data_IF_542837388568
#
_entry.id   IF_542837388568
#
_cell.length_a   1.000
_cell.length_b   1.000
_cell.length_c   1.000
_cell.angle_alpha   90.00
_cell.angle_beta   90.00
_cell.angle_gamma   90.00
#
_symmetry.space_group_name_H-M   'P 1'
#
loop_
_entity.id
_entity.type
_entity.pdbx_description
1 polymer ?
#
# COMPACT_ATOMS: atom_id res chain seq x y z
N UNK A 1 -9.43 27.61 1.11
CA UNK A 1 -9.99 26.47 1.44
C UNK A 1 -10.17 25.61 0.64
N UNK A 2 -9.70 25.36 -0.35
CA UNK A 2 -10.30 24.19 -1.49
C UNK A 2 -9.27 23.28 -1.51
N UNK A 3 -8.49 22.89 -0.32
CA UNK A 3 -7.22 21.78 -0.74
C UNK A 3 -8.08 20.25 0.13
N UNK A 4 -9.17 20.16 0.56
CA UNK A 4 -9.57 19.15 1.57
C UNK A 4 -10.21 18.42 0.31
N UNK A 5 -10.39 16.89 0.67
CA UNK A 5 -11.04 15.76 0.15
C UNK A 5 -12.16 15.89 -0.10
N UNK A 6 -13.03 16.55 0.91
CA UNK A 6 -14.70 15.89 2.08
C UNK A 6 -15.46 16.46 0.43
N UNK A 7 -15.10 17.48 -0.37
CA UNK A 7 -16.35 17.73 -0.94
C UNK A 7 -16.62 17.04 -1.71
N UNK A 8 -15.68 16.08 -2.39
CA UNK A 8 -15.86 14.91 -3.34
C UNK A 8 -16.39 13.71 -2.01
N UNK A 9 -15.67 13.70 -1.18
CA UNK A 9 -15.97 12.56 -0.34
C UNK A 9 -17.37 12.32 -0.16
N UNK A 10 -18.01 13.64 0.10
CA UNK A 10 -19.35 13.82 0.57
C UNK A 10 -20.41 13.42 -0.95
N UNK A 11 -19.92 13.52 -1.90
CA UNK A 11 -20.40 13.42 -2.97
C UNK A 11 -20.91 11.46 -3.56
N UNK A 12 -19.78 11.29 -3.22
CA UNK A 12 -19.29 9.60 -3.04
C UNK A 12 -18.19 9.41 -4.35
N UNK A 13 -17.36 10.75 -4.28
CA UNK A 13 -16.25 10.51 -5.12
C UNK A 13 -15.20 10.45 -4.68
N UNK A 14 -13.91 9.90 -5.26
CA UNK A 14 -13.05 9.87 -4.67
C UNK A 14 -11.60 10.94 -4.71
N UNK A 15 -10.79 11.52 -3.74
CA UNK A 15 -10.00 11.95 -3.84
C UNK A 15 -9.29 12.54 -4.73
N UNK A 16 -8.82 13.53 -5.69
CA UNK A 16 -8.35 13.40 -6.97
C UNK A 16 -7.08 13.22 -7.04
N UNK A 17 -6.11 12.88 -5.66
CA UNK A 17 -4.86 12.59 -5.84
C UNK A 17 -4.79 10.69 -6.10
N UNK A 18 -6.11 10.70 -5.20
CA UNK A 18 -6.07 8.94 -5.49
C UNK A 18 -6.62 8.05 -7.16
N UNK A 19 -7.93 8.91 -7.07
CA UNK A 19 -8.72 8.53 -8.95
C UNK A 19 -7.58 9.14 -9.77
N UNK A 20 -6.92 10.08 -9.48
CA UNK A 20 -5.71 10.47 -11.02
C UNK A 20 -4.93 9.83 -10.76
N UNK A 21 -5.08 9.04 -10.39
CA UNK A 21 -3.16 8.02 -9.84
C UNK A 21 -2.99 6.80 -10.61
N UNK A 22 -1.87 7.04 -11.97
CA UNK A 22 -1.63 6.35 -13.06
C UNK A 22 -1.37 5.11 -12.69
N UNK A 23 -0.05 5.19 -11.19
CA UNK A 23 0.10 3.72 -10.93
C UNK A 23 -0.60 3.09 -10.12
N UNK A 24 -2.17 3.60 -10.00
CA UNK A 24 -2.80 2.78 -8.86
C UNK A 24 -2.97 2.20 -7.87
N UNK A 25 -1.92 3.30 -7.06
CA UNK A 25 -1.20 2.61 -6.22
C UNK A 25 -2.07 3.30 -4.61
N UNK A 26 -3.42 4.35 -4.62
CA UNK A 26 -4.14 4.96 -3.65
C UNK A 26 -5.18 4.06 -3.39
N UNK A 27 -5.65 3.63 -2.17
CA UNK A 27 -6.61 3.02 -1.90
C UNK A 27 -7.44 4.21 -0.99
N UNK A 28 -8.53 4.16 -0.87
CA UNK A 28 -9.23 5.23 -0.40
C UNK A 28 -11.00 4.00 -0.19
N UNK A 29 -10.71 4.29 1.12
CA UNK A 29 -12.41 3.92 1.76
C UNK A 29 -12.18 3.21 3.22
N UNK A 30 -12.91 3.14 4.12
CA UNK A 30 -12.96 2.88 5.67
C UNK A 30 -12.27 1.89 6.15
N UNK A 31 -11.86 2.28 7.28
CA UNK A 31 -11.02 0.99 7.80
C UNK A 31 -11.47 0.03 8.65
N UNK A 32 -12.79 0.22 9.15
CA UNK A 32 -13.93 -0.56 9.61
C UNK A 32 -14.80 -1.93 8.88
N UNK A 33 -14.87 -1.24 7.52
CA UNK A 33 -14.93 -1.56 6.40
C UNK A 33 -14.13 -3.51 5.99
N UNK A 34 -14.69 -4.35 7.03
CA UNK A 34 -13.36 -5.86 7.21
C UNK A 34 -13.20 -6.09 6.14
N UNK A 35 -14.38 -6.13 4.91
CA UNK A 35 -14.20 -6.97 3.59
C UNK A 35 -13.27 -5.73 3.08
N UNK A 36 -13.37 -4.81 2.81
CA UNK A 36 -12.58 -3.91 2.27
C UNK A 36 -10.71 -4.51 2.00
N UNK A 37 -10.06 -3.84 0.98
CA UNK A 37 -8.83 -3.71 0.62
C UNK A 37 -7.68 -3.10 1.82
N UNK A 38 -8.55 -1.89 2.17
CA UNK A 38 -7.51 -1.39 3.21
C UNK A 38 -7.54 -1.74 4.55
N UNK A 39 -8.95 -2.53 5.34
CA UNK A 39 -8.91 -3.70 6.45
C UNK A 39 -8.14 -4.69 6.46
N UNK A 40 -7.64 -5.33 4.73
CA UNK A 40 -6.84 -6.39 5.30
C UNK A 40 -5.57 -6.04 4.99
N UNK A 41 -5.68 -5.11 4.52
CA UNK A 41 -3.92 -4.43 4.37
C UNK A 41 -3.80 -4.28 5.20
N UNK A 42 -4.27 -3.76 6.25
CA UNK A 42 -3.59 -2.66 7.67
C UNK A 42 -4.03 -3.62 8.86
N UNK A 43 -4.85 -4.32 8.90
CA UNK A 43 -5.38 -5.13 9.97
C UNK A 43 -5.38 -7.01 10.27
N UNK A 44 -5.10 -7.11 8.73
CA UNK A 44 -4.89 -8.85 8.31
C UNK A 44 -3.78 -8.98 8.35
N UNK A 45 -3.52 -8.58 6.75
CA UNK A 45 -2.11 -8.89 6.46
C UNK A 45 -1.17 -8.11 7.15
N UNK A 46 -1.45 -7.21 7.61
CA UNK A 46 -0.19 -6.09 8.74
C UNK A 46 0.74 -5.67 7.48
N UNK A 47 0.63 -5.70 6.48
CA UNK A 47 1.83 -5.13 5.06
C UNK A 47 1.68 -3.28 4.96
N UNK A 48 0.51 -2.80 5.77
CA UNK A 48 0.43 -1.57 5.34
C UNK A 48 0.30 -0.51 6.93
N UNK A 49 1.37 -0.10 6.95
CA UNK A 49 2.02 0.55 8.03
C UNK A 49 1.96 2.04 8.53
N UNK A 50 1.77 3.02 9.38
CA UNK A 50 1.48 4.47 9.66
C UNK A 50 2.83 4.82 9.52
N UNK A 51 2.80 5.94 8.78
CA UNK A 51 4.24 6.97 8.99
C UNK A 51 4.43 7.58 10.22
N UNK A 52 6.09 7.66 10.97
CA UNK A 52 5.98 7.93 11.78
C UNK A 52 4.84 7.86 13.48
N UNK A 53 4.74 6.99 13.29
CA UNK A 53 4.01 6.77 14.42
C UNK A 53 4.25 7.09 16.06
N UNK A 54 5.38 7.19 16.31
CA UNK A 54 5.99 7.98 16.83
C UNK A 54 5.47 8.93 17.20
N UNK A 55 5.15 9.40 16.63
CA UNK A 55 4.79 11.45 16.75
C UNK A 55 3.09 11.03 17.48
N UNK A 56 2.88 9.89 17.65
CA UNK A 56 1.48 10.01 18.92
C UNK A 56 0.35 10.85 17.56
N UNK A 57 0.45 10.43 16.66
CA UNK A 57 -0.88 10.92 15.88
C UNK A 57 -1.70 10.01 15.64
N UNK A 58 -1.48 8.60 15.27
CA UNK A 58 -2.21 7.74 15.31
C UNK A 58 -2.57 7.68 13.80
N UNK A 59 -1.79 7.90 12.76
CA UNK A 59 -2.22 8.26 11.26
C UNK A 59 -3.09 7.52 10.66
N UNK A 60 -4.30 7.77 10.10
CA UNK A 60 -4.69 7.27 9.30
C UNK A 60 -4.09 7.13 7.76
N UNK A 61 -3.08 7.40 7.89
CA UNK A 61 -2.51 6.83 5.72
C UNK A 61 -1.51 5.93 6.15
N UNK A 62 -1.65 4.90 5.16
CA UNK A 62 -0.84 3.79 5.93
C UNK A 62 -0.04 3.30 4.02
N UNK A 63 1.16 2.66 4.32
CA UNK A 63 2.24 2.64 3.36
C UNK A 63 2.59 1.11 3.35
N UNK A 64 2.52 0.32 2.37
CA UNK A 64 3.32 -0.65 1.72
C UNK A 64 4.87 -0.85 1.77
N UNK A 65 5.92 -1.45 2.49
CA UNK A 65 7.10 -1.16 2.04
C UNK A 65 7.50 -1.41 0.95
N UNK A 66 8.14 -0.79 0.27
CA UNK A 66 8.76 -1.28 -1.17
C UNK A 66 9.66 -2.50 -1.27
N UNK A 67 9.68 -3.72 -1.91
CA UNK A 67 10.35 -4.77 -2.61
C UNK A 67 11.34 -4.08 -3.05
N UNK A 68 13.11 -3.70 -2.59
CA UNK A 68 13.71 -3.05 -3.69
C UNK A 68 14.09 -4.07 -4.66
N UNK A 69 14.34 -4.03 -5.68
CA UNK A 69 15.44 -4.68 -6.29
C UNK A 69 16.51 -5.08 -5.81
N UNK A 70 17.64 -6.22 -5.81
CA UNK A 70 18.94 -6.25 -5.40
C UNK A 70 20.03 -5.52 -5.59
N UNK A 71 20.62 -5.14 -5.61
CA UNK A 71 22.17 -4.43 -5.59
C UNK A 71 22.88 -5.32 -7.12
N UNK A 72 23.82 -4.46 -7.42
CA UNK A 72 24.61 -4.96 -8.29
C UNK A 72 26.00 -4.88 -7.42
N UNK A 73 26.85 -5.31 -7.36
CA UNK A 73 28.74 -5.49 -6.62
C UNK A 73 29.38 -4.43 -7.87
N UNK A 74 30.49 -4.34 -7.22
CA UNK A 74 31.54 -3.60 -7.75
C UNK A 74 31.65 -4.10 -9.35
N UNK A 75 31.50 -5.17 -9.53
CA UNK A 75 31.84 -6.32 -10.98
C UNK A 75 30.50 -6.15 -11.65
N UNK A 76 29.32 -5.50 -11.52
CA UNK A 76 27.73 -5.53 -11.75
C UNK A 76 27.76 -7.18 -11.52
N UNK A 77 27.50 -8.13 -10.69
CA UNK A 77 26.78 -9.12 -10.95
C UNK A 77 26.29 -8.39 -9.60
N UNK A 78 25.08 -9.60 -9.29
CA UNK A 78 23.84 -9.44 -8.50
C UNK A 78 24.29 -10.00 -7.39
N UNK A 79 24.05 -8.88 -6.20
CA UNK A 79 24.04 -9.42 -4.58
C UNK A 79 23.34 -8.96 -4.17
N UNK A 80 22.97 -10.40 -3.57
CA UNK A 80 20.81 -11.16 -3.43
C UNK A 80 21.64 -11.07 -1.55
N UNK A 81 22.65 -10.85 -0.93
CA UNK A 81 23.26 -10.35 0.55
C UNK A 81 22.98 -8.92 0.99
N UNK A 82 23.10 -7.64 0.08
CA UNK A 82 23.09 -6.92 0.44
C UNK A 82 21.68 -6.25 0.27
N UNK A 83 20.39 -5.87 0.77
CA UNK A 83 19.55 -5.26 0.65
C UNK A 83 19.54 -3.57 0.24
N UNK A 84 19.24 -2.92 -1.14
CA UNK A 84 19.19 -1.85 -2.02
C UNK A 84 18.90 -1.09 -0.64
N UNK A 85 17.66 -1.03 -0.27
CA UNK A 85 16.98 -0.67 0.64
C UNK A 85 17.62 -0.52 2.12
N UNK A 86 18.19 0.10 3.50
CA UNK A 86 18.98 -0.67 4.39
C UNK A 86 17.29 -0.73 5.05
N UNK A 87 17.33 -2.13 5.50
CA UNK A 87 15.61 -2.00 6.40
C UNK A 87 15.81 -1.01 7.55
N UNK A 88 16.55 -0.49 8.27
CA UNK A 88 16.92 0.30 9.31
C UNK A 88 16.16 1.56 9.21
N UNK A 89 16.76 1.97 7.75
CA UNK A 89 15.83 3.26 6.90
C UNK A 89 14.49 3.15 7.29
N UNK A 90 13.87 2.09 6.51
CA UNK A 90 12.18 1.72 6.56
C UNK A 90 11.72 2.01 7.81
N UNK A 91 12.41 1.17 8.64
CA UNK A 91 12.20 0.43 10.11
C UNK A 91 12.34 2.21 11.15
N UNK A 92 13.33 3.30 10.68
CA UNK A 92 12.74 4.92 11.21
C UNK A 92 11.90 5.35 10.63
N UNK A 93 11.11 5.49 9.42
CA UNK A 93 10.04 5.07 8.97
C UNK A 93 8.39 4.94 9.06
N UNK A 94 8.75 3.74 9.40
CA UNK A 94 7.28 3.13 9.93
C UNK A 94 7.63 1.97 10.71
N UNK A 95 8.21 2.19 11.78
CA UNK A 95 8.25 1.20 13.07
C UNK A 95 8.60 -0.18 12.90
N UNK A 96 9.03 -1.01 13.84
CA UNK A 96 9.60 -2.02 13.93
C UNK A 96 8.17 -3.69 13.05
N UNK A 97 7.05 -2.75 12.31
CA UNK A 97 6.75 -3.60 11.78
C UNK A 97 7.17 -3.94 10.38
N UNK A 98 8.29 -3.36 10.01
CA UNK A 98 8.47 -2.97 8.56
C UNK A 98 9.35 -4.74 8.03
N UNK A 99 10.31 -5.12 8.93
CA UNK A 99 10.90 -6.44 8.43
C UNK A 99 9.53 -7.67 8.21
N UNK A 100 8.46 -7.99 9.38
CA UNK A 100 7.46 -8.50 9.34
C UNK A 100 6.79 -8.39 8.04
N UNK A 101 6.36 -7.17 7.01
CA UNK A 101 5.84 -6.51 6.51
C UNK A 101 6.43 -7.46 5.08
N UNK A 102 7.79 -6.89 4.88
CA UNK A 102 8.79 -6.98 3.74
C UNK A 102 8.72 -8.38 3.40
N UNK A 103 8.84 -9.35 4.57
CA UNK A 103 9.06 -11.17 4.91
C UNK A 103 7.43 -11.69 4.41
N UNK A 104 6.24 -11.08 4.59
CA UNK A 104 5.18 -11.71 4.16
C UNK A 104 5.33 -10.92 2.42
N UNK A 105 5.03 -10.04 2.06
CA UNK A 105 5.23 -9.62 0.56
C UNK A 105 6.20 -10.32 0.02
N UNK A 106 7.48 -10.59 0.39
CA UNK A 106 8.34 -11.47 -0.33
C UNK A 106 7.47 -12.81 -0.24
N UNK A 107 7.19 -13.51 0.79
CA UNK A 107 6.56 -14.75 0.87
C UNK A 107 5.40 -15.33 0.19
N UNK A 108 4.56 -14.14 -0.20
CA UNK A 108 3.13 -13.83 -0.99
C UNK A 108 3.71 -13.81 -2.39
N UNK A 109 4.57 -12.90 -2.91
CA UNK A 109 5.07 -12.84 -4.12
C UNK A 109 5.71 -14.52 -4.64
N UNK A 110 6.44 -15.24 -3.90
CA UNK A 110 7.34 -16.41 -4.48
C UNK A 110 6.11 -17.66 -4.27
N UNK A 111 4.98 -17.37 -3.76
CA UNK A 111 3.94 -18.20 -4.32
C UNK A 111 3.18 -17.78 -5.39
N UNK A 112 2.95 -16.58 -5.58
CA UNK A 112 2.59 -16.38 -7.13
C UNK A 112 3.46 -16.86 -8.23
N UNK A 113 4.84 -17.00 -7.94
CA UNK A 113 5.85 -16.67 -8.97
C UNK A 113 5.83 -18.73 -9.05
N UNK A 114 5.13 -19.49 -7.95
CA UNK A 114 5.08 -20.38 -8.32
C UNK A 114 3.53 -21.00 -9.34
N UNK A 115 3.14 -19.93 -9.56
CA UNK A 115 1.74 -20.23 -9.97
C UNK A 115 0.82 -20.94 -8.92
N UNK A 116 0.81 -20.63 -7.16
CA UNK A 116 -0.12 -20.41 -6.82
C UNK A 116 -0.82 -18.90 -6.29
N UNK A 117 -2.46 -19.03 -5.68
CA UNK A 117 -3.02 -17.81 -5.83
C UNK A 117 -2.55 -17.18 -4.81
N UNK A 118 -2.41 -15.90 -4.37
CA UNK A 118 -2.46 -15.17 -3.25
C UNK A 118 -3.40 -13.68 -3.54
N UNK A 119 -4.55 -14.01 -2.12
CA UNK A 119 -5.22 -12.68 -1.85
C UNK A 119 -4.38 -11.19 -1.76
N UNK A 120 -3.46 -11.53 -1.25
CA UNK A 120 -2.50 -9.86 -0.87
C UNK A 120 -2.19 -9.53 -2.27
N UNK A 121 -1.49 -10.80 -3.04
CA UNK A 121 -1.17 -10.06 -4.36
C UNK A 121 -2.09 -9.55 -5.41
N UNK A 122 -3.21 -10.32 -5.44
CA UNK A 122 -4.77 -9.95 -5.80
C UNK A 122 -4.92 -8.02 -5.46
N UNK A 123 -4.79 -8.12 -4.39
CA UNK A 123 -5.37 -6.84 -3.55
C UNK A 123 -3.98 -5.93 -4.03
N UNK A 124 -2.92 -6.06 -4.24
CA UNK A 124 -1.95 -5.42 -4.53
C UNK A 124 -2.10 -4.98 -6.20
N UNK A 125 -2.25 -6.00 -6.82
CA UNK A 125 -1.72 -5.95 -8.52
C UNK A 125 -2.98 -4.74 -8.71
N UNK A 126 -4.41 -5.20 -8.24
CA UNK A 126 -5.73 -4.03 -8.27
C UNK A 126 -5.78 -4.45 -10.05
N UNK A 127 -6.27 -5.64 -10.21
CA UNK A 127 -7.13 -5.74 -11.74
C UNK A 127 -8.15 -4.89 -11.84
N UNK A 128 -8.85 -4.50 -11.09
CA UNK A 128 -10.13 -3.82 -11.47
C UNK A 128 -9.90 -2.12 -10.39
N UNK A 129 -10.07 -1.24 -11.47
CA UNK A 129 -9.21 -0.18 -10.69
C UNK A 129 -10.37 0.73 -9.76
N UNK A 130 -11.51 -0.02 -9.66
CA UNK A 130 -12.81 1.19 -9.14
C UNK A 130 -12.79 0.50 -7.86
N UNK A 131 -12.01 -1.40 -7.36
CA UNK A 131 -11.65 -1.30 -6.06
C UNK A 131 -11.12 -0.81 -5.47
N UNK A 132 -10.37 0.44 -5.31
CA UNK A 132 -9.57 1.07 -5.23
C UNK A 132 -10.51 2.10 -3.94
N UNK A 133 -11.31 2.09 -4.66
CA UNK A 133 -12.30 3.44 -3.89
C UNK A 133 -13.39 3.11 -2.99
N UNK A 134 -13.76 1.34 -2.63
CA UNK A 134 -14.83 1.13 -2.00
C UNK A 134 -15.80 1.92 -2.28
N UNK A 135 -16.66 2.88 -1.02
CA UNK A 135 -17.91 3.27 -1.66
C UNK A 135 -17.88 4.83 -2.51
N UNK A 136 -16.47 4.99 -3.08
CA UNK A 136 -16.32 6.21 -3.37
C UNK A 136 -16.56 6.10 -4.83
N UNK A 137 -17.15 5.53 -5.23
CA UNK A 137 -17.40 4.86 -7.22
C UNK A 137 -17.90 6.17 -8.18
N UNK A 138 -18.78 7.40 -7.67
CA UNK A 138 -19.30 8.11 -8.76
C UNK A 138 -18.00 8.67 -9.58
N UNK A 139 -18.65 9.17 -10.63
CA UNK A 139 -18.16 9.80 -11.77
C UNK A 139 -18.02 11.49 -11.35
N UNK A 140 -16.69 11.68 -10.99
CA UNK A 140 -16.80 13.82 -10.90
C UNK A 140 -17.33 14.37 -12.21
N UNK A 141 -17.12 13.67 -12.79
CA UNK A 141 -18.28 14.83 -14.39
C UNK A 141 -19.77 14.63 -13.75
N UNK A 142 -20.20 13.74 -12.95
CA UNK A 142 -21.56 13.73 -13.42
C UNK A 142 -22.03 13.96 -11.82
N UNK A 143 -21.55 14.92 -10.63
CA UNK A 143 -21.80 15.50 -9.34
C UNK A 143 -21.63 16.88 -9.24
#
# INVERSE_FOLDING_TARGET
MQNSPFPRIEKGVPPACARQCPGRLRYIGFLDDKDGPIHKLVNEWKVALPLHAEAGTEPNVFYVPPLAPPRFDEKGEVDESTPRIPPEFLESLFGSGVRQALETLKAEREKVKRGEKSELMDLLIVYKWGDLFGPFDKDPATV
#
